data_IF_848689697690
#
_entry.id   IF_848689697690
#
_cell.length_a   1.000
_cell.length_b   1.000
_cell.length_c   1.000
_cell.angle_alpha   90.00
_cell.angle_beta   90.00
_cell.angle_gamma   90.00
#
_symmetry.space_group_name_H-M   'P 1'
#
loop_
_entity.id
_entity.type
_entity.pdbx_description
1 polymer ?
#
# COMPACT_ATOMS: atom_id res chain seq x y z
N UNK A 1 29.83 -17.18 -9.01
CA UNK A 1 30.03 -15.39 -8.76
C UNK A 1 28.26 -14.95 -9.35
N UNK A 2 27.71 -14.91 -7.96
CA UNK A 2 26.03 -14.38 -8.75
C UNK A 2 25.96 -12.77 -9.00
N UNK A 3 25.60 -13.20 -10.13
CA UNK A 3 25.36 -11.50 -10.85
C UNK A 3 24.41 -11.05 -10.40
N UNK A 4 24.55 -10.33 -9.92
CA UNK A 4 23.20 -9.03 -8.83
C UNK A 4 22.64 -8.05 -10.40
N UNK A 5 21.82 -8.82 -10.74
CA UNK A 5 21.52 -7.40 -11.43
C UNK A 5 21.04 -6.52 -10.76
N UNK A 6 21.13 -5.39 -10.45
CA UNK A 6 20.27 -3.94 -10.07
C UNK A 6 20.00 -3.57 -10.98
N UNK A 7 18.43 -4.26 -11.27
CA UNK A 7 17.68 -3.83 -11.94
C UNK A 7 16.60 -2.39 -11.17
N UNK A 8 17.48 -1.65 -12.22
CA UNK A 8 17.12 0.44 -11.78
C UNK A 8 15.98 0.77 -11.74
N UNK A 9 14.94 0.33 -10.64
CA UNK A 9 14.01 0.87 -10.65
C UNK A 9 13.90 2.49 -10.54
N UNK A 10 13.12 3.28 -10.97
CA UNK A 10 13.07 4.61 -11.14
C UNK A 10 13.00 5.16 -9.73
N UNK A 11 13.65 6.11 -9.44
CA UNK A 11 13.73 6.40 -7.65
C UNK A 11 12.93 7.45 -7.47
N UNK A 12 11.85 8.08 -8.29
CA UNK A 12 11.13 9.03 -8.48
C UNK A 12 9.38 8.92 -9.13
N UNK A 13 9.36 7.50 -8.91
CA UNK A 13 7.95 7.48 -8.41
C UNK A 13 7.16 7.50 -6.93
N UNK A 14 6.59 8.45 -6.52
CA UNK A 14 5.54 9.06 -5.89
C UNK A 14 4.57 8.37 -5.98
N UNK A 15 4.34 7.22 -5.55
CA UNK A 15 3.05 6.52 -5.40
C UNK A 15 1.77 6.93 -4.07
N UNK A 16 1.28 8.06 -5.39
CA UNK A 16 -0.15 9.11 -4.10
C UNK A 16 -1.41 7.94 -4.27
N UNK A 17 -0.77 7.15 -3.17
CA UNK A 17 -2.35 5.84 -2.77
C UNK A 17 -3.11 6.51 -2.33
N UNK A 18 -4.16 7.31 -2.82
CA UNK A 18 -5.11 8.15 -2.38
C UNK A 18 -6.11 7.15 -1.84
N UNK A 19 -6.14 5.81 -1.11
CA UNK A 19 -6.89 4.95 -0.51
C UNK A 19 -8.17 5.85 0.33
N UNK A 20 -9.13 6.73 -0.49
CA UNK A 20 -10.09 7.41 0.39
C UNK A 20 -11.18 6.37 0.81
N UNK A 21 -11.37 5.39 -0.08
CA UNK A 21 -12.59 4.45 0.12
C UNK A 21 -12.36 2.43 0.57
N UNK A 22 -13.12 2.41 1.02
CA UNK A 22 -13.00 1.00 1.46
C UNK A 22 -13.02 0.00 0.29
N UNK A 23 -12.52 -1.16 0.21
CA UNK A 23 -11.51 -2.00 -0.97
C UNK A 23 -13.04 -2.90 -1.35
N UNK A 24 -14.35 -3.02 0.12
CA UNK A 24 -15.14 -3.78 -0.18
C UNK A 24 -16.56 -2.72 -1.06
N UNK A 25 -16.83 -3.22 -2.01
CA UNK A 25 -17.69 -2.42 -2.98
C UNK A 25 -19.24 -2.48 -2.44
N UNK A 26 -19.50 -2.86 -1.58
CA UNK A 26 -20.82 -2.67 -0.92
C UNK A 26 -20.52 -2.10 0.48
N UNK A 27 -19.15 -1.27 1.04
CA UNK A 27 -19.15 -0.15 1.83
C UNK A 27 -18.70 1.11 1.30
N UNK A 28 -19.45 1.69 1.14
CA UNK A 28 -18.89 2.98 0.20
C UNK A 28 -18.53 3.78 1.92
N UNK A 29 -17.59 3.15 2.56
CA UNK A 29 -16.99 3.70 3.76
C UNK A 29 -15.73 4.35 3.64
N UNK A 30 -15.22 5.36 4.38
CA UNK A 30 -13.59 6.35 4.54
C UNK A 30 -12.64 4.91 5.35
N UNK A 31 -11.61 4.78 4.54
CA UNK A 31 -10.46 3.90 4.86
C UNK A 31 -9.96 4.90 5.88
N UNK A 32 -9.18 5.26 6.89
CA UNK A 32 -8.33 5.51 7.76
C UNK A 32 -6.99 4.54 7.39
N UNK A 33 -5.67 5.00 7.04
CA UNK A 33 -4.53 4.82 7.52
C UNK A 33 -3.94 4.79 8.82
N UNK A 34 -3.89 3.08 9.24
CA UNK A 34 -2.86 2.73 10.14
C UNK A 34 -1.10 2.69 10.72
N UNK A 35 -1.44 2.43 9.65
CA UNK A 35 0.30 1.90 9.65
C UNK A 35 0.75 2.41 7.93
N UNK A 36 2.45 2.68 7.69
CA UNK A 36 2.69 2.73 7.00
C UNK A 36 4.77 2.86 6.64
N UNK A 37 4.99 1.00 6.14
CA UNK A 37 6.09 1.10 6.17
C UNK A 37 6.80 0.41 4.80
N UNK A 38 8.29 0.43 4.58
CA UNK A 38 8.80 0.18 3.44
C UNK A 38 10.07 -0.89 3.63
N UNK A 39 10.10 -2.02 3.04
CA UNK A 39 11.15 -3.03 3.30
C UNK A 39 11.53 -3.80 2.11
N UNK A 40 12.42 -3.88 1.61
CA UNK A 40 13.13 -4.67 0.39
C UNK A 40 12.26 -4.55 -0.55
N UNK A 41 12.24 -3.45 -1.03
CA UNK A 41 11.19 -3.04 -2.46
C UNK A 41 9.51 -2.62 -2.77
N UNK A 42 9.25 -3.64 -1.42
CA UNK A 42 7.78 -3.04 -0.77
C UNK A 42 7.30 -2.25 0.02
N UNK A 43 6.29 -1.52 -0.24
CA UNK A 43 5.86 -0.90 0.68
C UNK A 43 4.31 -1.37 0.94
N UNK A 44 4.32 -1.65 2.47
CA UNK A 44 2.94 -2.33 2.73
C UNK A 44 2.52 -1.11 3.80
N UNK A 45 0.86 -0.88 3.51
CA UNK A 45 -0.18 0.33 3.85
C UNK A 45 -1.36 -1.31 4.54
N UNK A 46 -1.59 -0.60 6.08
CA UNK A 46 -2.52 -1.13 7.12
C UNK A 46 -3.48 -0.26 6.97
N UNK A 47 -4.58 -0.24 6.58
CA UNK A 47 -5.81 0.95 6.65
C UNK A 47 -7.08 -0.18 7.25
N UNK A 48 -7.94 1.12 7.90
CA UNK A 48 -8.79 0.73 8.31
C UNK A 48 -10.33 1.37 8.40
N UNK A 49 -11.21 0.80 7.77
CA UNK A 49 -12.56 1.46 7.41
C UNK A 49 -13.53 1.88 8.58
N UNK A 50 -13.32 3.23 8.29
CA UNK A 50 -14.28 3.68 9.54
C UNK A 50 -15.60 3.30 9.78
N UNK A 51 -16.76 2.66 8.53
CA UNK A 51 -17.53 2.22 8.88
C UNK A 51 -18.21 0.78 8.95
N UNK A 52 -17.41 -0.01 8.39
CA UNK A 52 -17.28 -1.47 8.25
C UNK A 52 -16.51 -2.10 9.02
N UNK A 53 -15.50 -1.34 9.90
CA UNK A 53 -14.54 -1.95 10.72
C UNK A 53 -13.46 -2.22 10.45
N UNK A 54 -13.50 -3.13 8.99
CA UNK A 54 -12.65 -3.74 8.07
C UNK A 54 -11.01 -3.20 7.85
N UNK A 55 -10.13 -4.32 8.41
CA UNK A 55 -8.66 -3.66 8.49
C UNK A 55 -7.93 -4.81 6.95
N UNK A 56 -7.44 -3.93 6.60
CA UNK A 56 -6.79 -4.05 4.44
C UNK A 56 -5.19 -3.63 4.92
N UNK A 57 -4.85 -4.94 4.41
CA UNK A 57 -3.23 -4.86 4.23
C UNK A 57 -2.86 -4.67 2.75
N UNK A 58 -2.55 -3.66 2.08
CA UNK A 58 -1.88 -3.19 0.85
C UNK A 58 -0.83 -3.39 0.63
N UNK A 59 -0.27 -4.07 -0.06
CA UNK A 59 1.76 -4.05 -0.73
C UNK A 59 1.77 -3.87 -2.04
N UNK A 60 2.40 -3.45 -2.28
CA UNK A 60 3.31 -2.76 -3.55
C UNK A 60 4.54 -3.12 -3.67
N UNK A 61 4.52 -3.53 -4.58
CA UNK A 61 6.12 -3.88 -5.05
C UNK A 61 6.50 -2.62 -6.21
N UNK A 62 8.01 -2.08 -5.49
CA UNK A 62 8.24 -0.29 -5.88
C UNK A 62 8.96 -0.81 -6.74
#
# INVERSE_FOLDING_TARGET
MSEEHEDEYPKDRAYRLDLKRCLVRACDGELAELSYYERNNWVTIECKCNTCGREFTVKVEV
#
